data_IF_169522054206
#
_entry.id   IF_169522054206
#
_cell.length_a   1.000
_cell.length_b   1.000
_cell.length_c   1.000
_cell.angle_alpha   90.00
_cell.angle_beta   90.00
_cell.angle_gamma   90.00
#
_symmetry.space_group_name_H-M   'P 1'
#
loop_
_entity.id
_entity.type
_entity.pdbx_description
1 polymer ?
#
# COMPACT_ATOMS: atom_id res chain seq x y z
N UNK A 1 16.68 6.85 10.16
CA UNK A 1 17.17 4.92 10.01
C UNK A 1 15.00 4.40 10.50
N UNK A 2 14.53 5.34 10.90
CA UNK A 2 13.43 4.74 11.17
C UNK A 2 12.30 5.04 9.63
N UNK A 3 12.93 5.91 9.15
CA UNK A 3 12.01 6.20 7.79
C UNK A 3 11.70 5.27 6.89
N UNK A 4 13.16 4.47 6.18
CA UNK A 4 13.25 2.97 5.44
C UNK A 4 12.39 1.66 6.00
N UNK A 5 12.81 1.78 7.48
CA UNK A 5 11.76 0.90 8.32
C UNK A 5 10.28 0.76 8.20
N UNK A 6 9.75 2.65 8.35
CA UNK A 6 8.65 3.35 8.35
C UNK A 6 8.01 2.75 6.93
N UNK A 7 8.59 3.08 6.13
CA UNK A 7 7.93 2.43 4.36
C UNK A 7 7.82 1.08 4.20
N UNK A 8 9.01 0.30 4.61
CA UNK A 8 9.00 -1.47 4.39
C UNK A 8 7.61 -1.89 5.06
N UNK A 9 7.74 -1.59 6.23
CA UNK A 9 6.11 -1.80 7.15
C UNK A 9 5.05 -1.26 6.77
N UNK A 10 4.63 -0.11 6.13
CA UNK A 10 3.80 0.18 5.35
C UNK A 10 3.46 -0.47 4.00
N UNK A 11 4.28 -0.61 3.54
CA UNK A 11 4.14 -1.65 2.37
C UNK A 11 3.80 -2.94 2.81
N UNK A 12 4.31 -3.41 3.29
CA UNK A 12 3.65 -5.12 4.42
C UNK A 12 2.43 -5.25 5.16
N UNK A 13 2.21 -3.71 5.32
CA UNK A 13 0.54 -3.63 5.89
C UNK A 13 0.02 -3.62 4.79
N UNK A 14 0.10 -2.78 3.76
CA UNK A 14 -1.01 -3.27 2.10
C UNK A 14 -0.92 -4.50 1.98
N UNK A 15 0.22 -5.00 1.80
CA UNK A 15 0.60 -6.27 1.37
C UNK A 15 -0.49 -7.48 2.04
N UNK A 16 -0.05 -7.21 3.36
CA UNK A 16 -0.98 -7.95 3.98
C UNK A 16 -2.22 -7.91 4.35
N UNK A 17 -3.05 -6.70 4.06
CA UNK A 17 -4.14 -6.22 4.33
C UNK A 17 -4.81 -6.94 2.84
N UNK A 18 -4.49 -6.60 1.47
CA UNK A 18 -4.76 -7.31 0.63
C UNK A 18 -4.78 -8.90 0.30
N UNK A 19 -3.79 -9.29 1.07
CA UNK A 19 -3.89 -10.87 1.05
C UNK A 19 -4.84 -11.46 2.39
N UNK A 20 -5.19 -11.04 3.42
CA UNK A 20 -6.17 -10.98 3.68
C UNK A 20 -7.64 -10.91 3.21
N UNK A 21 -7.67 -9.59 2.59
CA UNK A 21 -9.02 -9.69 1.85
C UNK A 21 -9.16 -10.81 0.95
N UNK A 22 -8.52 -11.17 0.43
CA UNK A 22 -8.30 -12.05 -0.87
C UNK A 22 -8.81 -13.79 -0.28
N UNK A 23 -7.97 -13.97 1.10
CA UNK A 23 -8.01 -14.94 1.91
C UNK A 23 -9.81 -14.98 1.98
N UNK A 24 -9.91 -14.24 2.78
CA UNK A 24 -11.41 -14.21 3.98
C UNK A 24 -12.60 -13.60 3.30
N UNK A 25 -12.40 -13.03 2.05
CA UNK A 25 -13.50 -12.38 1.19
C UNK A 25 -13.27 -13.28 -0.01
N UNK A 26 -14.42 -14.18 -0.43
CA UNK A 26 -14.72 -14.12 -1.68
C UNK A 26 -15.30 -13.86 -2.17
N UNK A 27 -14.07 -12.94 -3.36
CA UNK A 27 -14.74 -12.75 -4.24
C UNK A 27 -15.24 -12.70 -5.79
N UNK A 28 -15.84 -12.07 -6.59
CA UNK A 28 -15.81 -12.37 -8.45
C UNK A 28 -14.54 -11.24 -8.79
N UNK A 29 -14.26 -12.42 -9.90
CA UNK A 29 -12.88 -12.24 -10.70
C UNK A 29 -12.71 -10.19 -10.61
N UNK A 30 -13.47 -9.93 -11.32
CA UNK A 30 -13.48 -8.73 -11.56
C UNK A 30 -13.55 -7.93 -10.60
N UNK A 31 -13.95 -7.77 -9.92
CA UNK A 31 -13.42 -7.45 -8.16
C UNK A 31 -12.32 -7.37 -7.52
N UNK A 32 -11.92 -8.45 -8.06
CA UNK A 32 -10.62 -8.70 -7.04
C UNK A 32 -9.37 -8.27 -8.25
N UNK A 33 -9.21 -8.29 -9.11
CA UNK A 33 -8.59 -7.48 -10.45
C UNK A 33 -8.66 -5.89 -10.07
N UNK A 34 -9.57 -5.59 -9.88
CA UNK A 34 -10.13 -4.24 -9.51
C UNK A 34 -9.31 -3.57 -8.53
N UNK A 35 -9.76 -4.38 -7.32
CA UNK A 35 -8.96 -4.31 -6.22
C UNK A 35 -7.37 -4.55 -5.92
N UNK A 36 -7.21 -5.11 -6.85
CA UNK A 36 -5.30 -5.18 -6.86
C UNK A 36 -4.77 -4.02 -7.51
N UNK A 37 -5.46 -3.93 -8.91
CA UNK A 37 -5.03 -2.31 -9.55
C UNK A 37 -4.29 -1.59 -8.77
N UNK A 38 -5.68 -1.60 -7.60
CA UNK A 38 -6.17 -0.23 -6.69
C UNK A 38 -5.11 -0.10 -5.95
N UNK A 39 -4.47 -1.14 -4.98
CA UNK A 39 -3.59 -0.95 -4.40
C UNK A 39 -2.37 -0.94 -4.39
N UNK A 40 -1.91 -1.46 -6.31
CA UNK A 40 -0.95 -1.40 -6.97
C UNK A 40 -0.49 0.31 -7.45
N UNK A 41 -1.72 0.18 -7.62
CA UNK A 41 -1.49 2.17 -8.04
C UNK A 41 -1.09 3.39 -6.81
N UNK A 42 -1.87 2.90 -5.37
CA UNK A 42 -2.22 3.30 -4.08
C UNK A 42 -0.39 3.18 -3.93
N UNK A 43 0.46 1.84 -3.73
CA UNK A 43 1.66 1.49 -3.50
C UNK A 43 2.41 2.39 -4.41
N UNK A 44 2.17 2.61 -5.46
CA UNK A 44 3.22 3.02 -6.55
C UNK A 44 3.16 4.66 -6.26
N UNK A 45 2.22 5.18 -5.91
CA UNK A 45 2.10 6.48 -5.09
C UNK A 45 2.79 6.83 -4.09
N UNK A 46 2.44 5.87 -3.32
CA UNK A 46 3.43 6.10 -1.54
C UNK A 46 4.74 6.06 -1.81
N UNK A 47 5.58 5.39 -2.92
CA UNK A 47 6.39 5.25 -2.85
C UNK A 47 7.30 5.82 -3.88
N UNK A 48 6.91 6.93 -4.55
CA UNK A 48 7.52 8.24 -5.25
C UNK A 48 7.38 9.57 -4.66
N UNK A 49 6.58 9.55 -3.80
CA UNK A 49 6.08 10.75 -2.75
C UNK A 49 6.99 10.68 -1.78
N UNK A 50 7.73 9.18 -1.33
CA UNK A 50 8.63 8.73 -0.23
C UNK A 50 10.02 9.33 -0.84
N UNK A 51 10.12 8.75 -2.00
CA UNK A 51 11.64 9.56 -2.99
C UNK A 51 11.53 10.95 -3.33
N UNK A 52 10.44 11.55 -2.97
CA UNK A 52 10.29 13.13 -3.13
C UNK A 52 9.36 13.34 -5.14
N UNK A 53 9.69 12.52 -5.53
CA UNK A 53 9.57 12.51 -6.98
C UNK A 53 7.99 12.91 -7.34
N UNK A 54 7.22 13.17 -6.40
CA UNK A 54 6.16 14.08 -6.55
C UNK A 54 5.73 14.84 -4.97
N UNK A 55 4.61 15.37 -5.44
CA UNK A 55 4.27 16.08 -4.08
C UNK A 55 3.39 14.83 -3.30
N UNK A 56 3.84 14.91 -1.56
CA UNK A 56 2.32 14.16 -1.07
C UNK A 56 0.81 14.37 -1.43
N UNK A 57 0.50 13.48 -1.79
CA UNK A 57 -0.66 13.73 -2.35
C UNK A 57 -1.29 12.32 -1.24
N UNK A 58 -0.76 11.40 -0.64
CA UNK A 58 -1.37 10.75 0.45
C UNK A 58 -0.50 10.80 1.31
N UNK A 59 -1.45 10.70 2.97
CA UNK A 59 -0.51 11.15 3.84
C UNK A 59 -0.13 10.18 4.06
N UNK A 60 1.62 10.08 4.83
CA UNK A 60 2.84 9.56 5.42
C UNK A 60 2.16 8.91 6.82
N UNK A 61 1.82 8.16 6.56
CA UNK A 61 1.94 7.14 7.68
C UNK A 61 2.66 6.27 8.49
N UNK A 62 3.14 6.81 9.85
CA UNK A 62 4.31 6.64 10.53
C UNK A 62 3.67 5.73 11.41
N UNK A 63 3.85 4.11 11.06
CA UNK A 63 3.67 2.81 11.95
C UNK A 63 4.66 2.79 12.88
N UNK A 64 5.86 3.25 12.74
CA UNK A 64 7.24 2.82 14.05
C UNK A 64 7.94 4.58 13.84
N UNK A 65 7.21 4.77 15.24
CA UNK A 65 8.09 6.07 15.46
C UNK A 65 9.52 5.93 16.01
#
# INVERSE_FOLDING_TARGET
MNDLLNLIAVIVVFGVGLWLINVFIPMPGAIKSLLNVLVLIILIIYILQFFGVIKTILPMIKILK
#
